data_IF_873375852195
#
_entry.id   IF_873375852195
#
_cell.length_a   1.000
_cell.length_b   1.000
_cell.length_c   1.000
_cell.angle_alpha   90.00
_cell.angle_beta   90.00
_cell.angle_gamma   90.00
#
_symmetry.space_group_name_H-M   'P 1'
#
loop_
_entity.id
_entity.type
_entity.pdbx_description
1 polymer ?
#
# COMPACT_ATOMS: atom_id res chain seq x y z
N UNK A 1 -6.80 -10.67 3.64
CA UNK A 1 -6.77 -9.37 4.77
C UNK A 1 -6.37 -8.32 3.32
N UNK A 2 -7.18 -6.99 4.24
CA UNK A 2 -7.58 -6.33 2.98
C UNK A 2 -6.63 -4.67 3.53
N UNK A 3 -5.91 -4.32 2.30
CA UNK A 3 -5.17 -3.31 3.02
C UNK A 3 -5.18 -2.19 1.60
N UNK A 4 -5.95 -2.14 0.96
CA UNK A 4 -6.43 -1.59 -0.27
C UNK A 4 -6.58 -0.05 -0.08
N UNK A 5 -7.25 0.18 1.25
CA UNK A 5 -8.00 1.46 1.28
C UNK A 5 -6.78 2.21 1.88
N UNK A 6 -5.75 1.93 2.63
CA UNK A 6 -4.73 2.10 2.93
C UNK A 6 -3.58 2.69 2.59
N UNK A 7 -3.39 1.45 1.38
CA UNK A 7 -2.80 1.62 0.20
C UNK A 7 -2.77 3.23 -0.62
N UNK A 8 -4.50 3.00 -0.69
CA UNK A 8 -4.80 4.72 -1.83
C UNK A 8 -4.72 5.25 -1.12
N UNK A 9 -5.14 5.26 0.39
CA UNK A 9 -5.53 6.58 1.25
C UNK A 9 -3.49 7.55 1.02
N UNK A 10 -2.54 6.52 1.01
CA UNK A 10 -0.99 6.83 1.34
C UNK A 10 -0.82 7.18 0.29
N UNK A 11 -0.90 6.54 -0.48
CA UNK A 11 -1.20 7.46 -2.22
C UNK A 11 -1.22 8.51 -2.23
N UNK A 12 -2.76 8.86 -2.27
CA UNK A 12 -3.30 10.60 -2.02
C UNK A 12 -2.69 11.19 -1.07
N UNK A 13 -2.03 10.64 -0.49
CA UNK A 13 -1.62 11.69 0.62
C UNK A 13 -0.09 12.55 0.45
N UNK A 14 0.66 11.44 -0.44
CA UNK A 14 1.77 11.68 -1.42
C UNK A 14 1.54 12.55 -2.46
N UNK A 15 0.36 12.58 -2.84
CA UNK A 15 -0.17 13.27 -4.09
C UNK A 15 0.11 12.68 -5.44
N UNK A 16 0.42 11.19 -5.36
CA UNK A 16 0.71 10.04 -6.33
C UNK A 16 -0.46 9.64 -7.14
N UNK A 17 -0.09 9.57 -8.42
CA UNK A 17 -1.63 8.32 -9.05
C UNK A 17 -1.06 7.34 -8.82
N UNK A 18 -2.02 6.35 -9.59
CA UNK A 18 -1.67 5.54 -9.64
C UNK A 18 -0.27 4.71 -10.60
N UNK A 19 -0.23 5.59 -11.72
CA UNK A 19 0.54 5.45 -12.51
C UNK A 19 2.02 5.45 -11.99
N UNK A 20 2.37 6.91 -10.92
CA UNK A 20 3.05 6.73 -10.41
C UNK A 20 3.30 5.81 -9.51
N UNK A 21 2.62 5.96 -8.70
CA UNK A 21 3.47 4.81 -7.92
C UNK A 21 3.79 3.40 -8.25
N UNK A 22 3.04 2.83 -9.11
CA UNK A 22 3.63 1.82 -10.64
C UNK A 22 4.60 1.37 -10.75
N UNK A 23 5.14 2.63 -10.92
CA UNK A 23 6.53 3.16 -11.85
C UNK A 23 7.77 3.33 -10.76
N UNK A 24 7.16 3.66 -9.20
CA UNK A 24 8.04 3.38 -8.40
C UNK A 24 8.42 2.12 -7.74
N UNK A 25 7.35 1.22 -7.86
CA UNK A 25 7.23 -0.11 -6.78
C UNK A 25 7.55 -0.93 -8.31
N UNK A 26 7.38 -0.44 -9.65
CA UNK A 26 8.18 -1.97 -10.77
C UNK A 26 6.95 -2.50 -10.60
N UNK A 27 5.33 -2.06 -10.74
CA UNK A 27 4.43 -2.91 -11.27
C UNK A 27 3.32 -1.70 -12.07
N UNK A 28 2.62 -3.09 -12.41
CA UNK A 28 1.61 -1.97 -13.59
C UNK A 28 0.63 -1.22 -12.90
N UNK A 29 0.04 -0.43 -13.66
CA UNK A 29 -1.01 0.49 -13.09
C UNK A 29 -2.37 -0.52 -12.77
N UNK A 30 -2.59 -1.42 -13.70
CA UNK A 30 -3.42 -2.35 -12.93
C UNK A 30 -3.66 -3.36 -12.09
N UNK A 31 -2.10 -3.19 -11.86
CA UNK A 31 -1.65 -4.06 -10.50
C UNK A 31 -1.78 -3.38 -8.67
N UNK A 32 -1.60 -1.98 -9.33
CA UNK A 32 -1.85 -0.91 -8.07
C UNK A 32 -3.48 -0.61 -7.92
N UNK A 33 -4.69 -0.81 -8.80
CA UNK A 33 -5.79 -0.72 -8.98
C UNK A 33 -6.52 -1.61 -8.27
N UNK A 34 -5.46 -3.12 -8.59
CA UNK A 34 -6.04 -4.73 -7.93
C UNK A 34 -5.92 -4.29 -6.49
N UNK A 35 -4.60 -3.71 -5.76
CA UNK A 35 -4.15 -4.04 -4.72
C UNK A 35 -5.21 -3.03 -3.97
N UNK A 36 -5.55 -1.40 -4.56
CA UNK A 36 -6.08 -0.88 -4.20
C UNK A 36 -7.87 -1.36 -3.75
N UNK A 37 -8.28 -1.88 -4.99
CA UNK A 37 -9.72 -2.55 -4.86
C UNK A 37 -9.75 -3.79 -3.93
N UNK A 38 -8.64 -4.33 -3.52
CA UNK A 38 -8.49 -5.44 -2.87
C UNK A 38 -8.50 -6.72 -3.66
N UNK A 39 -8.37 -6.49 -5.00
CA UNK A 39 -8.50 -7.77 -5.69
C UNK A 39 -7.85 -8.78 -6.08
N UNK A 40 -6.47 -8.28 -4.98
CA UNK A 40 -5.30 -8.76 -5.09
C UNK A 40 -4.11 -8.59 -3.68
N UNK A 41 -3.16 -9.27 -3.23
CA UNK A 41 -2.65 -9.07 -2.57
C UNK A 41 -1.47 -8.43 -2.95
N UNK A 42 -0.47 -7.34 -2.77
CA UNK A 42 0.82 -7.69 -3.13
C UNK A 42 1.74 -8.44 -2.79
N UNK A 43 2.86 -8.86 -3.34
CA UNK A 43 3.84 -10.27 -2.80
C UNK A 43 4.77 -9.60 -2.10
N UNK A 44 5.68 -10.00 -1.26
CA UNK A 44 6.34 -9.66 -0.27
C UNK A 44 7.56 -8.67 -0.76
N UNK A 45 8.38 -8.47 -1.83
CA UNK A 45 8.64 -7.39 -2.71
C UNK A 45 8.25 -6.44 -3.05
N UNK A 46 7.26 -6.63 -3.68
CA UNK A 46 5.94 -5.23 -3.93
C UNK A 46 5.93 -4.28 -2.46
N UNK A 47 5.10 -5.38 -1.30
CA UNK A 47 4.88 -4.74 -0.07
C UNK A 47 6.30 -3.75 0.12
N UNK A 48 7.39 -4.45 0.14
CA UNK A 48 8.06 -3.87 0.93
C UNK A 48 8.51 -2.62 0.03
N UNK A 49 7.98 -2.59 -1.50
CA UNK A 49 8.48 -1.29 -2.23
C UNK A 49 7.58 -0.40 -1.55
N UNK A 50 6.02 -1.31 -1.43
CA UNK A 50 5.05 0.02 -1.20
C UNK A 50 5.32 1.06 0.23
N UNK A 51 5.66 0.10 1.20
CA UNK A 51 6.87 0.61 2.62
C UNK A 51 7.75 2.07 2.12
N UNK A 52 8.58 2.09 1.00
CA UNK A 52 9.55 2.45 0.57
C UNK A 52 9.01 4.05 -0.01
N UNK A 53 8.18 3.58 -1.25
CA UNK A 53 7.46 4.52 -2.18
C UNK A 53 6.62 5.22 -1.34
N UNK A 54 5.42 4.53 -0.45
CA UNK A 54 4.60 5.84 0.19
C UNK A 54 5.14 6.43 1.54
N UNK A 55 6.31 5.96 1.62
CA UNK A 55 6.76 6.40 3.35
C UNK A 55 6.38 6.28 4.52
N UNK A 56 5.60 4.74 4.58
CA UNK A 56 4.45 4.15 5.26
C UNK A 56 5.79 2.81 5.85
N UNK A 57 5.04 2.57 7.17
CA UNK A 57 5.51 1.09 7.91
C UNK A 57 4.59 0.20 7.73
N UNK A 58 4.45 -1.04 8.35
CA UNK A 58 3.24 -2.15 8.48
C UNK A 58 2.50 -1.63 9.59
N UNK A 59 2.52 -0.47 10.23
CA UNK A 59 2.01 -0.30 11.43
C UNK A 59 0.69 0.45 10.32
N UNK A 60 0.60 1.21 9.59
CA UNK A 60 -0.04 2.02 8.92
C UNK A 60 -0.62 1.10 7.80
N UNK A 61 -0.12 0.25 7.05
CA UNK A 61 -1.28 -0.43 6.26
C UNK A 61 -1.51 -1.45 7.13
N UNK A 62 -1.37 -2.35 7.98
CA UNK A 62 -2.18 -3.00 8.96
C UNK A 62 -2.83 -2.67 10.18
N UNK A 63 -3.10 -1.41 10.62
CA UNK A 63 -3.56 -1.04 11.35
C UNK A 63 -4.55 -1.54 11.91
N UNK A 64 -5.21 -1.61 10.71
CA UNK A 64 -7.36 -2.30 11.18
C UNK A 64 -6.82 -3.91 11.98
N UNK A 65 -5.83 -4.13 11.20
CA UNK A 65 -5.55 -5.72 12.23
C UNK A 65 -4.79 -6.01 13.33
N UNK A 66 -4.28 -4.58 13.76
CA UNK A 66 -3.41 -4.87 15.26
C UNK A 66 -4.08 -4.01 16.03
N UNK A 67 -3.90 -5.36 17.24
CA UNK A 67 -4.63 -5.07 18.63
C UNK A 67 -4.04 -3.58 18.94
N UNK A 68 -5.39 -2.72 19.53
CA UNK A 68 -5.16 -1.54 20.30
C UNK A 68 -3.74 -1.46 21.52
N UNK A 69 -2.83 -0.32 20.98
CA UNK A 69 -1.91 -0.20 21.97
C UNK A 69 -0.63 -1.50 21.71
N UNK A 70 -0.77 -1.89 20.32
CA UNK A 70 0.63 -2.81 19.50
C UNK A 70 1.22 -1.89 19.04
N UNK A 71 0.65 -0.50 18.38
CA UNK A 71 1.77 0.33 17.78
C UNK A 71 2.33 1.03 18.51
N UNK A 72 3.85 1.11 18.66
CA UNK A 72 4.73 2.04 19.33
C UNK A 72 5.73 1.95 18.33
#
# INVERSE_FOLDING_TARGET
>A
MYIGKRIKQARELRGMSRRELAELVGVTHNAISNYENDFSFPKPQVLCALFGALHVDANFLFQDYLPAGSIR
#
